data_IF_276666795586
#
_entry.id   IF_276666795586
#
_cell.length_a   1.000
_cell.length_b   1.000
_cell.length_c   1.000
_cell.angle_alpha   90.00
_cell.angle_beta   90.00
_cell.angle_gamma   90.00
#
_symmetry.space_group_name_H-M   'P 1'
#
loop_
_entity.id
_entity.type
_entity.pdbx_description
1 polymer ?
#
# COMPACT_ATOMS: atom_id res chain seq x y z
N UNK A 1 7.25 17.09 -5.10
CA UNK A 1 7.54 15.45 -4.75
C UNK A 1 8.04 15.31 -6.23
N UNK A 2 8.64 14.13 -6.29
CA UNK A 2 9.24 13.88 -7.54
C UNK A 2 8.26 12.53 -7.89
N UNK A 3 7.46 12.63 -8.87
CA UNK A 3 6.70 11.74 -9.64
C UNK A 3 8.04 10.49 -10.09
N UNK A 4 8.30 9.70 -9.61
CA UNK A 4 8.73 8.70 -10.54
C UNK A 4 8.02 8.32 -11.50
N UNK A 5 8.63 8.21 -13.00
CA UNK A 5 7.92 7.58 -13.83
C UNK A 5 8.13 6.16 -13.46
N UNK A 6 7.19 5.37 -14.05
CA UNK A 6 7.74 3.68 -13.77
C UNK A 6 8.44 3.37 -14.82
N UNK A 7 9.13 2.37 -14.25
CA UNK A 7 9.94 1.59 -15.07
C UNK A 7 9.29 1.00 -16.79
N UNK A 8 10.33 0.69 -17.28
CA UNK A 8 9.90 0.16 -19.15
C UNK A 8 9.16 -0.92 -18.86
N UNK A 9 7.91 -1.11 -19.64
CA UNK A 9 6.89 -2.30 -19.68
C UNK A 9 7.82 -3.36 -19.24
N UNK A 10 8.72 -3.71 -19.58
CA UNK A 10 9.20 -5.31 -19.32
C UNK A 10 9.90 -5.39 -17.57
N UNK A 11 9.49 -4.26 -16.85
CA UNK A 11 10.04 -4.38 -15.77
C UNK A 11 9.24 -5.33 -14.63
N UNK A 12 9.48 -6.48 -14.45
CA UNK A 12 9.40 -6.71 -12.85
C UNK A 12 8.40 -5.73 -11.72
N UNK A 13 7.92 -4.55 -11.79
CA UNK A 13 8.07 -3.51 -10.59
C UNK A 13 6.13 -3.89 -10.51
N UNK A 14 6.35 -3.68 -9.55
CA UNK A 14 5.07 -3.73 -8.48
C UNK A 14 4.47 -2.44 -7.80
N UNK A 15 3.19 -1.87 -8.32
CA UNK A 15 3.08 -0.49 -7.61
C UNK A 15 2.11 -0.63 -6.21
N UNK A 16 1.99 -0.11 -5.11
CA UNK A 16 0.84 -0.02 -4.13
C UNK A 16 -0.01 1.23 -4.50
N UNK A 17 -1.39 0.83 -4.83
CA UNK A 17 -2.61 1.49 -5.19
C UNK A 17 -3.22 1.63 -3.73
N UNK A 18 -3.48 2.59 -3.21
CA UNK A 18 -4.58 3.01 -2.03
C UNK A 18 -5.66 3.02 -2.50
N UNK A 19 -6.43 2.51 -1.72
CA UNK A 19 -8.03 2.84 -2.31
C UNK A 19 -8.82 3.49 -0.47
N UNK A 20 -9.49 4.18 -0.41
CA UNK A 20 -10.12 4.66 0.45
C UNK A 20 -11.35 4.37 0.74
N UNK A 21 -12.24 3.86 1.59
CA UNK A 21 -13.68 4.24 1.58
C UNK A 21 -13.58 5.87 2.49
N UNK A 22 -14.66 6.58 1.81
CA UNK A 22 -14.51 8.05 2.32
C UNK A 22 -15.59 8.32 3.50
N UNK A 23 -16.74 7.06 3.50
CA UNK A 23 -17.31 6.99 4.41
C UNK A 23 -17.39 6.61 6.29
N UNK A 24 -16.37 5.66 5.81
CA UNK A 24 -15.71 4.56 7.03
C UNK A 24 -13.79 4.76 6.80
N UNK A 25 -13.23 6.27 6.25
CA UNK A 25 -12.26 5.99 6.49
C UNK A 25 -10.96 4.66 6.73
N UNK A 26 -11.73 3.33 6.11
CA UNK A 26 -10.65 2.40 5.78
C UNK A 26 -9.39 2.59 4.57
N UNK A 27 -8.68 2.18 4.77
CA UNK A 27 -7.73 2.16 4.08
C UNK A 27 -7.21 0.33 3.60
N UNK A 28 -7.41 0.65 1.96
CA UNK A 28 -6.81 -0.82 1.96
C UNK A 28 -5.74 -0.48 0.32
N UNK A 29 -5.03 -1.52 0.20
CA UNK A 29 -4.25 -1.57 -0.84
C UNK A 29 -3.82 -2.82 -1.62
N UNK A 30 -3.99 -2.35 -2.88
CA UNK A 30 -3.82 -3.03 -3.89
C UNK A 30 -2.26 -2.94 -4.29
N UNK A 31 -1.34 -4.23 -4.80
CA UNK A 31 -0.13 -4.95 -5.13
C UNK A 31 -0.49 -4.60 -6.83
N UNK A 32 0.00 -3.89 -7.66
CA UNK A 32 -0.79 -4.01 -9.08
C UNK A 32 1.12 -4.04 -10.16
N UNK A 33 1.10 -5.52 -10.75
CA UNK A 33 2.19 -5.99 -11.64
C UNK A 33 2.01 -5.12 -12.60
N UNK A 34 3.02 -4.06 -13.55
CA UNK A 34 3.00 -2.97 -14.18
C UNK A 34 3.03 -3.33 -15.72
N UNK A 35 3.52 -4.61 -15.38
CA UNK A 35 3.28 -5.21 -17.10
C UNK A 35 1.82 -5.55 -17.40
N UNK A 36 1.39 -6.31 -16.63
CA UNK A 36 -0.03 -6.89 -17.16
C UNK A 36 -1.15 -5.94 -16.11
N UNK A 37 -1.18 -5.11 -15.28
CA UNK A 37 -2.44 -4.34 -15.11
C UNK A 37 -2.90 -5.38 -13.42
N UNK A 38 -2.51 -6.61 -13.45
CA UNK A 38 -3.01 -7.73 -12.48
C UNK A 38 -2.74 -7.30 -10.86
N UNK A 39 -4.27 -7.66 -10.15
CA UNK A 39 -3.55 -7.30 -9.04
C UNK A 39 -2.70 -8.82 -8.35
N UNK A 40 -1.75 -8.60 -7.78
CA UNK A 40 -1.13 -9.42 -7.43
C UNK A 40 -0.82 -10.09 -5.64
N UNK A 41 -1.27 -9.05 -5.04
CA UNK A 41 -1.31 -8.86 -3.70
C UNK A 41 -2.74 -7.67 -2.96
N UNK A 42 -3.44 -8.31 -2.34
CA UNK A 42 -4.63 -7.46 -1.97
C UNK A 42 -4.28 -7.27 -0.23
N UNK A 43 -4.12 -6.19 0.06
CA UNK A 43 -4.10 -5.82 2.02
C UNK A 43 -5.51 -5.62 2.14
N UNK A 44 -6.23 -6.00 3.05
CA UNK A 44 -7.48 -5.64 3.41
C UNK A 44 -7.81 -4.61 4.50
N UNK A 45 -8.68 -3.76 5.11
CA UNK A 45 -8.30 -2.55 6.04
C UNK A 45 -7.99 -3.26 6.88
N UNK A 46 -8.52 -4.61 7.71
CA UNK A 46 -8.22 -4.77 8.99
C UNK A 46 -6.72 -5.70 9.09
N UNK A 47 -5.64 -6.44 7.83
CA UNK A 47 -4.75 -6.77 7.59
C UNK A 47 -4.06 -5.67 7.91
N UNK A 48 -4.52 -4.61 7.05
CA UNK A 48 -2.88 -3.24 7.10
C UNK A 48 -3.41 -2.50 8.71
N UNK A 49 -4.38 -2.65 9.50
CA UNK A 49 -4.61 -2.08 10.71
C UNK A 49 -3.46 -2.81 11.65
N UNK A 50 -3.52 -4.31 11.16
CA UNK A 50 -2.84 -5.32 11.91
C UNK A 50 -1.41 -4.94 11.74
N UNK A 51 -0.73 -4.50 10.94
CA UNK A 51 0.94 -4.70 10.48
C UNK A 51 1.03 -3.48 10.49
N UNK A 52 -0.41 -2.61 10.46
CA UNK A 52 0.01 -1.07 11.37
C UNK A 52 0.37 -1.17 12.59
N UNK A 53 -0.12 -1.93 13.61
CA UNK A 53 -0.22 -1.71 14.92
C UNK A 53 1.40 -2.74 15.07
N UNK A 54 1.75 -4.23 14.14
CA UNK A 54 2.54 -5.37 14.55
C UNK A 54 3.86 -4.35 14.19
N UNK A 55 3.71 -3.37 13.36
CA UNK A 55 5.06 -2.13 12.86
C UNK A 55 5.17 -1.49 13.90
N UNK A 56 3.87 -0.80 13.87
CA UNK A 56 3.76 0.30 15.57
C UNK A 56 4.45 0.02 16.76
N UNK A 57 5.19 -1.19 16.91
CA UNK A 57 6.12 -1.51 17.51
C UNK A 57 7.45 -1.13 17.71
N UNK A 58 7.83 -0.17 16.50
CA UNK A 58 9.04 0.30 15.90
C UNK A 58 8.96 1.16 17.34
N UNK A 59 10.03 1.20 17.97
CA UNK A 59 10.41 2.11 19.36
C UNK A 59 10.57 3.49 18.98
N UNK A 60 9.67 4.27 19.52
CA UNK A 60 10.07 5.72 19.72
C UNK A 60 8.89 7.10 19.11
N UNK A 61 7.41 6.58 18.69
CA UNK A 61 6.52 7.52 18.71
C UNK A 61 5.80 7.70 19.81
N UNK A 62 5.80 8.51 21.39
CA UNK A 62 5.06 8.86 21.93
C UNK A 62 4.26 10.52 21.28
N UNK A 63 3.01 9.78 21.08
CA UNK A 63 2.22 11.36 21.18
C UNK A 63 2.01 11.40 22.25
N UNK A 64 2.62 12.95 22.91
CA UNK A 64 2.21 13.61 23.61
C UNK A 64 0.67 14.21 24.55
#
# INVERSE_FOLDING_TARGET
>A
MRHQLPPEPNSNYTYPQFIIDEKTGRVEVNFIDWASGQIVRHIAAAELNQILKDQGALPGVQIS
#
